data_IF_321471857141
#
_entry.id   IF_321471857141
#
_cell.length_a   1.000
_cell.length_b   1.000
_cell.length_c   1.000
_cell.angle_alpha   90.00
_cell.angle_beta   90.00
_cell.angle_gamma   90.00
#
_symmetry.space_group_name_H-M   'P 1'
#
loop_
_entity.id
_entity.type
_entity.pdbx_description
1 polymer ?
#
# COMPACT_ATOMS: atom_id res chain seq x y z
N UNK A 1 15.78 -14.06 3.61
CA UNK A 1 14.45 -14.37 4.13
C UNK A 1 13.62 -14.11 3.88
N UNK A 2 12.59 -14.50 2.56
CA UNK A 2 11.11 -13.86 2.80
C UNK A 2 10.13 -14.82 3.60
N UNK A 3 9.08 -14.07 4.27
CA UNK A 3 8.72 -13.96 4.89
C UNK A 3 7.10 -14.03 4.58
N UNK A 4 6.59 -15.50 3.97
CA UNK A 4 5.56 -15.43 3.63
C UNK A 4 3.92 -14.70 4.27
N UNK A 5 4.24 -14.94 5.82
CA UNK A 5 3.17 -14.16 6.38
C UNK A 5 2.65 -12.63 6.00
N UNK A 6 4.00 -12.25 5.37
CA UNK A 6 3.38 -10.61 4.86
C UNK A 6 2.96 -10.89 3.59
N UNK A 7 2.73 -11.49 2.80
CA UNK A 7 1.97 -11.35 1.47
C UNK A 7 0.80 -11.33 1.91
N UNK A 8 0.26 -10.91 0.74
CA UNK A 8 -1.41 -11.26 0.36
C UNK A 8 -1.48 -11.37 -0.63
N UNK A 9 -2.58 -12.54 -0.65
CA UNK A 9 -3.24 -13.04 -1.99
C UNK A 9 -3.73 -11.96 -3.21
N UNK A 10 -3.38 -12.02 -4.11
CA UNK A 10 -3.09 -10.81 -5.03
C UNK A 10 -5.42 -10.94 -5.31
N UNK A 11 -5.90 -11.67 -5.33
CA UNK A 11 -7.35 -11.15 -5.38
C UNK A 11 -8.06 -10.89 -4.18
N UNK A 12 -7.26 -10.87 -3.16
CA UNK A 12 -7.83 -9.77 -1.87
C UNK A 12 -7.54 -8.71 -2.05
N UNK A 13 -7.00 -7.97 -2.84
CA UNK A 13 -6.68 -6.95 -3.09
C UNK A 13 -7.74 -6.38 -4.03
N UNK A 14 -8.99 -6.80 -4.92
CA UNK A 14 -9.77 -6.50 -5.85
C UNK A 14 -10.94 -5.31 -5.17
N UNK A 15 -10.87 -5.30 -3.61
CA UNK A 15 -11.46 -3.75 -3.14
C UNK A 15 -11.15 -2.92 -3.75
N UNK A 16 -9.71 -2.76 -3.67
CA UNK A 16 -9.38 -1.33 -4.03
C UNK A 16 -9.13 -0.92 -5.25
N UNK A 17 -9.49 -1.99 -6.45
CA UNK A 17 -9.71 -1.93 -7.50
C UNK A 17 -10.84 -1.03 -7.85
N UNK A 18 -12.34 -0.98 -7.10
CA UNK A 18 -13.30 -0.55 -6.84
C UNK A 18 -13.30 0.60 -6.75
N UNK A 19 -12.33 1.48 -5.86
CA UNK A 19 -12.89 2.94 -5.00
C UNK A 19 -12.56 3.52 -6.16
N UNK A 20 -13.74 4.73 -6.56
CA UNK A 20 -13.64 5.63 -7.93
C UNK A 20 -13.03 6.82 -7.49
N UNK A 21 -12.43 7.42 -9.09
CA UNK A 21 -11.48 8.31 -8.84
C UNK A 21 -10.68 7.86 -8.62
N UNK A 22 -9.75 6.81 -8.23
CA UNK A 22 -8.06 6.39 -8.68
C UNK A 22 -7.43 5.82 -9.57
N UNK A 23 -6.41 6.26 -9.78
CA UNK A 23 -5.58 5.05 -10.61
C UNK A 23 -4.27 4.49 -10.43
N UNK A 24 -4.96 2.81 -10.28
CA UNK A 24 -3.94 2.51 -9.53
C UNK A 24 -2.75 1.94 -10.10
N UNK A 25 -1.25 1.95 -9.56
CA UNK A 25 -0.27 1.77 -10.38
C UNK A 25 0.50 0.53 -9.36
N UNK A 26 0.83 -0.44 -10.30
CA UNK A 26 1.70 -1.73 -9.76
C UNK A 26 2.79 -1.83 -9.67
N UNK A 27 3.57 -1.28 -8.30
CA UNK A 27 4.88 -1.39 -8.16
C UNK A 27 5.74 -2.91 -7.85
N UNK A 28 4.96 -3.72 -7.98
CA UNK A 28 5.97 -5.36 -7.82
C UNK A 28 6.56 -5.78 -9.44
N UNK A 29 6.92 -6.76 -9.09
CA UNK A 29 7.81 -6.64 -10.63
C UNK A 29 7.93 -8.28 -10.04
N UNK A 30 8.22 -9.33 -12.01
CA UNK A 30 8.88 -10.40 -11.79
C UNK A 30 7.84 -11.13 -11.75
N UNK A 31 8.03 -12.48 -11.07
CA UNK A 31 6.96 -13.32 -10.76
C UNK A 31 6.13 -13.06 -10.31
N UNK A 32 6.10 -12.21 -9.36
CA UNK A 32 4.46 -11.88 -8.18
C UNK A 32 3.74 -11.01 -8.76
N UNK A 33 3.90 -10.62 -10.56
CA UNK A 33 3.28 -10.45 -11.45
C UNK A 33 2.21 -11.40 -12.16
N UNK A 34 2.54 -13.07 -11.82
CA UNK A 34 1.62 -13.38 -12.72
C UNK A 34 0.29 -14.19 -12.12
N UNK A 35 0.01 -13.34 -10.99
CA UNK A 35 -0.97 -13.54 -9.89
C UNK A 35 -1.80 -12.02 -10.19
N UNK A 36 -1.46 -11.32 -11.14
CA UNK A 36 -1.85 -9.51 -11.38
C UNK A 36 -3.52 -10.45 -12.32
N UNK A 37 -4.48 -10.21 -11.61
CA UNK A 37 -6.05 -10.05 -12.76
C UNK A 37 -5.86 -9.50 -13.81
N UNK A 38 -6.32 -9.72 -15.04
CA UNK A 38 -6.51 -8.56 -16.15
C UNK A 38 -7.20 -7.44 -15.86
N UNK A 39 -6.32 -6.04 -15.85
CA UNK A 39 -6.71 -4.73 -15.94
C UNK A 39 -6.79 -3.86 -14.33
N UNK A 40 -5.95 -4.96 -13.34
CA UNK A 40 -5.64 -4.33 -12.29
C UNK A 40 -4.83 -3.23 -11.96
N UNK A 41 -4.98 -2.21 -12.10
CA UNK A 41 -4.03 -0.88 -12.66
C UNK A 41 -2.92 -1.22 -13.44
N UNK A 42 -2.18 0.26 -13.82
CA UNK A 42 -0.82 0.00 -14.53
C UNK A 42 0.42 -0.54 -14.07
N UNK A 43 1.21 -1.62 -14.39
CA UNK A 43 2.75 -1.94 -14.22
C UNK A 43 3.24 -0.40 -13.95
N UNK A 44 4.02 -0.53 -12.69
CA UNK A 44 4.76 0.72 -13.06
C UNK A 44 6.61 0.59 -11.93
N UNK A 45 5.95 -0.66 -11.99
CA UNK A 45 7.20 -1.03 -10.72
C UNK A 45 9.09 -1.23 -11.25
N UNK A 46 9.74 -0.90 -10.77
CA UNK A 46 11.17 -0.87 -11.39
C UNK A 46 12.12 -1.64 -10.69
N UNK A 47 13.00 -2.46 -11.16
CA UNK A 47 14.36 -3.29 -10.43
C UNK A 47 14.94 -2.22 -10.04
N UNK A 48 16.02 -1.04 -10.53
CA UNK A 48 15.99 0.05 -10.40
C UNK A 48 15.77 1.11 -9.23
N UNK A 49 16.45 1.33 -8.06
CA UNK A 49 16.02 1.61 -7.20
C UNK A 49 15.27 3.30 -7.27
N UNK A 50 16.35 4.22 -8.14
CA UNK A 50 16.48 5.56 -8.88
C UNK A 50 14.97 5.06 -9.07
N UNK A 51 15.14 5.08 -10.24
CA UNK A 51 13.47 4.56 -11.00
C UNK A 51 12.14 4.37 -10.14
N UNK A 52 12.36 3.14 -9.48
CA UNK A 52 11.37 3.17 -8.41
C UNK A 52 11.18 4.14 -7.46
N UNK A 53 11.92 5.26 -6.99
CA UNK A 53 11.77 6.15 -6.41
C UNK A 53 11.28 7.43 -6.92
N UNK A 54 11.36 7.75 -8.25
CA UNK A 54 10.89 8.53 -9.14
C UNK A 54 9.56 8.32 -9.50
N UNK A 55 8.97 6.80 -9.57
CA UNK A 55 8.03 6.63 -9.49
C UNK A 55 6.98 7.33 -8.37
N UNK A 56 7.68 6.18 -7.32
CA UNK A 56 6.95 6.60 -6.08
C UNK A 56 6.68 8.29 -5.95
N UNK A 57 7.47 8.97 -6.12
CA UNK A 57 7.43 10.76 -6.27
C UNK A 57 6.20 11.17 -6.89
N UNK A 58 6.26 10.39 -7.72
CA UNK A 58 4.68 11.00 -8.59
C UNK A 58 3.48 10.13 -8.14
N UNK A 59 3.11 9.20 -7.16
CA UNK A 59 2.29 8.86 -6.47
C UNK A 59 1.64 9.37 -5.53
N UNK A 60 0.79 9.48 -5.25
CA UNK A 60 0.17 10.56 -4.26
C UNK A 60 -0.17 9.35 -2.88
N UNK A 61 -0.36 7.96 -2.92
CA UNK A 61 0.17 7.40 -1.79
C UNK A 61 0.66 6.30 -2.29
N UNK A 62 1.36 5.25 -1.35
CA UNK A 62 1.92 3.59 -1.98
C UNK A 62 1.18 3.31 -0.60
N UNK A 63 0.63 2.13 -1.41
CA UNK A 63 0.34 0.73 -0.51
C UNK A 63 0.81 -0.21 -0.69
N UNK A 64 1.36 -1.04 0.34
CA UNK A 64 2.49 -1.92 0.80
C UNK A 64 2.62 -2.89 1.55
N UNK A 65 2.85 -4.07 1.99
CA UNK A 65 3.32 -5.18 2.85
C UNK A 65 4.42 -4.61 3.49
N UNK A 66 4.98 -4.93 4.58
CA UNK A 66 6.27 -4.60 5.36
C UNK A 66 7.42 -5.22 4.13
N UNK A 67 7.73 -4.21 3.70
CA UNK A 67 9.12 -4.54 1.95
C UNK A 67 9.77 -2.98 2.31
N UNK A 68 10.55 -3.29 1.04
CA UNK A 68 11.51 -2.42 0.24
C UNK A 68 10.63 -1.38 -0.31
N UNK A 69 9.22 -1.50 -0.73
CA UNK A 69 8.81 -0.70 -1.61
C UNK A 69 8.06 0.51 -0.27
N UNK A 70 7.50 0.17 1.27
CA UNK A 70 7.10 0.55 2.05
C UNK A 70 7.93 1.24 2.60
N UNK A 71 9.25 0.77 2.95
CA UNK A 71 10.60 1.65 3.91
C UNK A 71 10.93 2.69 2.71
N UNK A 72 11.21 2.74 1.47
CA UNK A 72 11.50 3.58 0.16
C UNK A 72 10.79 4.61 0.13
N UNK A 73 9.42 4.90 0.34
CA UNK A 73 8.40 5.05 0.18
C UNK A 73 7.90 6.21 1.24
N UNK A 74 8.55 5.97 2.62
CA UNK A 74 8.57 6.52 4.05
C UNK A 74 9.90 7.47 3.53
N UNK A 75 11.15 6.68 3.95
CA UNK A 75 12.46 7.81 3.35
C UNK A 75 12.20 8.66 2.48
N UNK A 76 11.43 8.82 1.44
CA UNK A 76 10.72 10.03 -0.05
C UNK A 76 9.95 10.58 0.93
N UNK A 77 9.39 10.44 1.41
CA UNK A 77 8.27 11.21 2.24
C UNK A 77 6.74 11.51 1.42
N UNK A 78 6.86 10.41 1.00
CA UNK A 78 5.34 9.85 -0.16
C UNK A 78 4.75 9.43 1.66
N UNK A 79 3.58 9.40 1.50
CA UNK A 79 2.30 9.29 1.73
C UNK A 79 2.32 7.57 1.88
N UNK A 80 2.19 6.56 2.86
CA UNK A 80 2.20 5.32 2.72
C UNK A 80 1.59 4.31 3.66
N UNK A 81 0.35 3.73 3.36
CA UNK A 81 0.02 3.14 4.30
C UNK A 81 0.58 1.46 4.33
N UNK A 82 1.08 0.92 5.16
CA UNK A 82 1.48 -0.04 5.82
C UNK A 82 0.87 -1.07 6.25
N UNK A 83 0.36 -2.29 5.50
CA UNK A 83 -0.25 -3.30 5.54
C UNK A 83 0.68 -4.81 6.73
N UNK A 84 0.76 -4.67 7.51
CA UNK A 84 0.95 -5.16 8.43
C UNK A 84 0.32 -6.54 9.39
N UNK A 85 0.88 -7.79 9.00
CA UNK A 85 0.57 -9.24 9.36
C UNK A 85 0.56 -9.03 11.29
N UNK A 86 -0.24 -10.05 11.65
CA UNK A 86 -0.63 -9.98 13.21
C UNK A 86 0.83 -10.05 13.91
N UNK A 87 1.57 -10.84 13.55
CA UNK A 87 3.22 -10.92 14.73
C UNK A 87 4.31 -9.93 13.90
N UNK A 88 4.04 -8.72 13.56
CA UNK A 88 4.67 -7.81 12.87
C UNK A 88 5.77 -6.96 13.82
N UNK A 89 7.01 -6.85 13.18
CA UNK A 89 8.33 -6.45 13.78
C UNK A 89 8.13 -5.65 14.80
N UNK A 90 8.47 -5.60 15.51
CA UNK A 90 8.58 -4.48 17.03
C UNK A 90 8.67 -3.34 16.64
N UNK A 91 9.64 -2.65 15.59
CA UNK A 91 9.36 -1.25 14.79
C UNK A 91 8.29 -0.50 14.59
N UNK A 92 7.25 -1.60 14.31
CA UNK A 92 5.57 -1.51 14.20
C UNK A 92 5.02 -0.58 15.37
N UNK A 93 5.24 -1.12 16.01
CA UNK A 93 4.91 -0.65 17.72
C UNK A 93 3.13 -1.59 17.62
N UNK A 94 2.40 -1.94 18.75
CA UNK A 94 0.80 -2.35 18.86
C UNK A 94 0.37 -1.39 19.28
N UNK A 95 -0.66 -1.17 19.00
CA UNK A 95 -2.01 -0.54 19.06
C UNK A 95 -2.03 0.82 18.25
N UNK A 96 -1.39 1.32 17.64
CA UNK A 96 -1.06 2.16 17.36
C UNK A 96 -1.31 2.40 15.67
N UNK A 97 -1.80 3.55 15.07
CA UNK A 97 -1.57 3.54 13.29
C UNK A 97 -0.34 4.64 12.68
N UNK A 98 -0.10 5.36 13.52
CA UNK A 98 1.22 5.47 13.44
C UNK A 98 2.67 5.27 13.29
N UNK A 99 3.41 5.98 12.30
CA UNK A 99 4.81 5.55 12.35
C UNK A 99 5.85 6.45 13.32
N UNK A 100 6.18 5.92 14.20
CA UNK A 100 7.65 6.89 14.88
C UNK A 100 8.80 7.17 14.07
N UNK A 101 8.60 6.33 13.18
CA UNK A 101 10.23 6.45 11.36
C UNK A 101 9.46 6.99 10.25
N UNK A 102 8.89 7.22 10.13
CA UNK A 102 7.97 7.66 8.89
C UNK A 102 6.77 8.37 9.20
N UNK A 103 7.10 9.96 9.03
CA UNK A 103 5.51 10.71 9.77
C UNK A 103 4.53 10.91 8.35
N UNK A 104 5.18 10.11 7.27
CA UNK A 104 3.77 9.84 6.62
C UNK A 104 3.38 8.38 6.34
N UNK A 105 4.05 7.48 7.39
CA UNK A 105 3.46 6.44 7.61
C UNK A 105 2.04 6.28 7.87
N UNK A 106 1.33 5.90 7.73
CA UNK A 106 0.35 4.86 8.23
C UNK A 106 -0.24 3.26 8.16
N UNK A 107 -0.33 2.39 9.57
CA UNK A 107 0.24 1.16 9.55
C UNK A 107 -1.47 0.41 9.54
N UNK A 108 -1.75 -0.63 9.21
CA UNK A 108 -2.82 -1.26 9.00
C UNK A 108 -2.48 -2.53 9.66
N UNK A 109 -2.41 -2.99 10.68
CA UNK A 109 -2.83 -3.91 11.45
C UNK A 109 -3.52 -5.34 11.43
N UNK A 110 -3.27 -6.67 10.72
CA UNK A 110 -4.10 -7.79 10.68
C UNK A 110 -4.27 -7.95 12.32
N UNK A 111 -5.26 -8.44 13.12
CA UNK A 111 -6.01 -8.98 14.06
C UNK A 111 -5.63 -10.78 14.08
N UNK A 112 -6.08 -11.60 13.15
CA UNK A 112 -5.72 -12.79 13.15
C UNK A 112 -4.75 -13.28 12.35
N UNK A 113 -3.79 -13.71 12.25
CA UNK A 113 -2.80 -14.70 11.37
C UNK A 113 -3.64 -14.97 9.96
N UNK A 114 -2.90 -14.09 9.00
CA UNK A 114 -3.25 -14.81 7.84
C UNK A 114 -4.76 -14.42 7.09
N UNK A 115 -5.35 -13.56 7.94
CA UNK A 115 -6.59 -13.34 7.58
C UNK A 115 -6.51 -11.69 7.16
N UNK A 116 -6.42 -11.53 5.81
CA UNK A 116 -6.11 -10.46 5.53
C UNK A 116 -7.43 -9.06 5.18
N UNK A 117 -8.55 -10.50 4.82
CA UNK A 117 -10.15 -9.89 4.51
C UNK A 117 -10.15 -8.66 5.06
N UNK A 118 -10.16 -8.07 6.44
CA UNK A 118 -11.05 -7.21 6.95
C UNK A 118 -9.91 -5.82 7.08
N UNK A 119 -8.41 -6.37 6.88
CA UNK A 119 -7.60 -5.27 6.75
C UNK A 119 -7.96 -4.77 5.21
N UNK A 120 -7.74 -5.42 4.22
CA UNK A 120 -8.08 -5.04 2.58
C UNK A 120 -9.40 -4.01 2.94
N UNK A 121 -10.36 -4.75 3.16
CA UNK A 121 -12.19 -4.32 3.34
C UNK A 121 -11.77 -2.59 4.41
N UNK A 122 -11.09 -2.31 5.09
CA UNK A 122 -10.79 -1.34 5.74
C UNK A 122 -9.70 -0.36 5.27
N UNK A 123 -8.93 -0.95 4.39
CA UNK A 123 -7.56 0.27 3.66
C UNK A 123 -9.00 0.85 2.65
N UNK A 124 -9.52 0.18 1.39
CA UNK A 124 -11.05 0.19 0.64
C UNK A 124 -11.37 1.47 1.04
N UNK A 125 -12.20 1.33 2.32
CA UNK A 125 -12.89 2.50 2.58
C UNK A 125 -12.34 3.79 3.17
N UNK A 126 -10.95 3.55 3.71
CA UNK A 126 -9.84 4.83 3.93
C UNK A 126 -9.45 5.57 2.59
N UNK A 127 -9.33 4.71 1.56
CA UNK A 127 -8.87 5.03 0.16
C UNK A 127 -10.16 5.97 -0.54
N UNK A 128 -10.80 5.31 -0.03
CA UNK A 128 -12.37 5.97 -0.90
C UNK A 128 -12.58 7.37 0.08
N UNK A 129 -12.18 7.37 0.91
CA UNK A 129 -12.69 8.32 1.96
C UNK A 129 -11.75 9.98 1.29
N UNK A 130 -9.70 9.23 1.39
CA UNK A 130 -9.14 10.19 0.69
C UNK A 130 -9.07 10.42 -0.85
N UNK A 131 -9.89 9.60 -1.48
CA UNK A 131 -9.85 9.86 -2.93
C UNK A 131 -10.75 11.28 -3.15
N UNK A 132 -12.27 10.77 -2.17
CA UNK A 132 -13.60 12.07 -2.44
C UNK A 132 -12.77 12.67 -2.05
N UNK A 133 -12.49 13.33 -0.42
CA UNK A 133 -11.42 14.60 -0.62
C UNK A 133 -10.33 14.95 -1.55
N UNK A 134 -9.38 14.09 -2.44
CA UNK A 134 -8.44 14.86 -2.99
C UNK A 134 -9.76 15.45 -4.22
N UNK A 135 -10.57 14.64 -5.04
CA UNK A 135 -11.17 15.30 -5.74
C UNK A 135 -11.97 16.45 -5.16
N UNK A 136 -12.58 16.71 -4.17
CA UNK A 136 -13.23 17.91 -3.27
C UNK A 136 -11.90 19.13 -3.62
N UNK A 137 -11.05 18.69 -3.30
CA UNK A 137 -9.66 20.03 -3.07
C UNK A 137 -9.34 20.51 -4.55
N UNK A 138 -9.66 19.17 -5.36
CA UNK A 138 -9.13 19.37 -6.45
C UNK A 138 -9.95 20.57 -7.74
N UNK A 139 -11.50 20.31 -6.98
CA UNK A 139 -12.35 21.00 -7.63
C UNK A 139 -12.35 22.59 -6.90
N UNK A 140 -12.02 23.01 -5.95
CA UNK A 140 -11.92 24.05 -4.98
C UNK A 140 -10.95 25.00 -5.93
N UNK A 141 -11.71 26.21 -6.41
CA UNK A 141 -10.77 26.95 -7.28
C UNK A 141 -9.77 28.00 -6.45
#
# INVERSE_FOLDING_TARGET
>A
DWDERRSIPFPLLAPLARVPGITLHVLQRGRGLTEQPPGFGVVSGSDNILQAARVMRALDLVISVDSMTAHLAGALGVPVWSLLHAEADWRWMDGREDSPWYPTKRLFHQEQPGNWVPVIARVADELAVLAGAMVQASASP
#
